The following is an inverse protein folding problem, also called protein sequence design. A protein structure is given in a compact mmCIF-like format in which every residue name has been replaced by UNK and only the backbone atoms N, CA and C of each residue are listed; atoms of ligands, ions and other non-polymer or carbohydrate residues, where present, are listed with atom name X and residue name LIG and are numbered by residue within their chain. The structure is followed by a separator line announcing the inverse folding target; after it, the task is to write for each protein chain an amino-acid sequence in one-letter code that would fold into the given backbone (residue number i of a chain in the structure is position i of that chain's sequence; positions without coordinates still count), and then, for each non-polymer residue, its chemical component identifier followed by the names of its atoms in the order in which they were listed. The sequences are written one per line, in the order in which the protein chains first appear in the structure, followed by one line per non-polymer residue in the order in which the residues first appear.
data_IF_066075417309
#
_entry.id   IF_066075417309
#
_cell.length_a   1.000
_cell.length_b   1.000
_cell.length_c   1.000
_cell.angle_alpha   90.00
_cell.angle_beta   90.00
_cell.angle_gamma   90.00
#
_symmetry.space_group_name_H-M   'P 1'
#
loop_
_entity.id
_entity.type
_entity.pdbx_description
1 polymer ?
#
# COMPACT_ATOMS: atom_id res chain seq x y z
N UNK A 1 13.68 -14.02 -11.95
CA UNK A 1 14.55 -12.91 -12.21
C UNK A 1 13.10 -11.90 -10.91
N UNK A 2 13.81 -11.13 -10.47
CA UNK A 2 12.85 -9.98 -9.75
C UNK A 2 12.81 -9.07 -10.74
N UNK A 3 11.20 -8.46 -10.84
CA UNK A 3 10.74 -7.04 -11.30
C UNK A 3 11.40 -6.01 -11.25
N UNK A 4 11.60 -4.95 -12.10
CA UNK A 4 11.75 -3.35 -11.80
C UNK A 4 10.67 -2.69 -12.01
N UNK A 5 9.97 -2.16 -10.62
CA UNK A 5 8.95 -1.65 -10.44
C UNK A 5 8.67 0.06 -10.60
N UNK A 6 10.33 0.47 -10.79
CA UNK A 6 10.37 1.55 -10.78
C UNK A 6 9.82 2.77 -11.47
N UNK A 7 8.68 3.81 -10.90
CA UNK A 7 8.02 4.91 -11.31
C UNK A 7 6.33 4.16 -11.53
N UNK A 8 6.47 2.91 -10.81
CA UNK A 8 4.58 2.40 -11.37
C UNK A 8 4.27 2.59 -10.10
N UNK A 9 3.04 3.37 -10.39
CA UNK A 9 2.21 3.48 -8.62
C UNK A 9 0.89 2.36 -8.73
N UNK A 10 0.92 1.68 -7.50
CA UNK A 10 0.20 0.54 -7.27
C UNK A 10 -0.18 0.60 -6.12
N UNK A 11 -1.86 0.10 -6.31
CA UNK A 11 -2.80 0.50 -5.07
C UNK A 11 -2.96 -0.79 -4.89
N UNK A 12 -3.21 -0.86 -3.54
CA UNK A 12 -3.57 -2.31 -3.08
C UNK A 12 -4.36 -2.36 -1.97
N UNK A 13 -5.59 -2.83 -1.78
CA UNK A 13 -6.20 -2.83 -0.87
C UNK A 13 -6.31 -3.99 -0.08
N UNK A 14 -6.93 -3.39 1.56
CA UNK A 14 -6.75 -4.42 2.57
C UNK A 14 -5.06 -4.79 3.03
N UNK A 15 -4.53 -3.47 2.22
CA UNK A 15 -2.84 -3.64 2.64
C UNK A 15 -1.84 -3.87 3.96
N UNK A 16 -3.05 -3.48 5.23
CA UNK A 16 -2.48 -3.16 6.41
C UNK A 16 -2.29 -4.42 7.31
N UNK A 17 -1.87 -5.42 7.07
CA UNK A 17 -2.05 -6.76 7.50
C UNK A 17 -1.90 -8.12 6.64
N UNK A 18 -1.56 -9.16 6.59
CA UNK A 18 -1.60 -10.49 6.11
C UNK A 18 -0.87 -10.77 4.39
N UNK A 19 -2.01 -11.28 3.40
CA UNK A 19 -0.98 -11.08 1.98
C UNK A 19 -0.95 -9.78 1.92
N UNK A 20 -2.15 -9.23 1.93
CA UNK A 20 -1.68 -7.56 1.21
C UNK A 20 -0.58 -7.01 2.10
N UNK A 21 -0.17 -6.81 3.25
CA UNK A 21 0.97 -6.44 3.59
C UNK A 21 2.20 -6.89 3.18
N UNK A 22 2.02 -8.45 3.02
CA UNK A 22 3.77 -8.87 2.38
C UNK A 22 3.60 -8.84 0.64
N UNK A 23 2.30 -7.82 0.22
CA UNK A 23 2.41 -7.63 -1.31
C UNK A 23 2.80 -6.61 -1.85
N UNK A 24 2.63 -5.38 -0.32
CA UNK A 24 3.14 -4.23 -0.33
C UNK A 24 4.44 -4.12 -0.09
N UNK A 25 5.20 -4.95 1.06
CA UNK A 25 6.78 -5.22 1.15
C UNK A 25 7.79 -5.53 -0.11
N UNK A 26 6.60 -6.59 -1.07
CA UNK A 26 7.43 -7.32 -2.19
C UNK A 26 7.48 -6.19 -2.93
N UNK A 27 6.40 -5.36 -3.76
CA UNK A 27 6.27 -4.28 -4.27
C UNK A 27 6.91 -2.84 -4.47
N UNK A 28 7.32 -2.59 -2.85
CA UNK A 28 8.32 -1.60 -2.13
C UNK A 28 9.45 -1.89 -2.29
N UNK A 29 9.89 -3.52 -1.87
CA UNK A 29 11.50 -3.74 -2.26
C UNK A 29 12.00 -4.01 -3.86
N UNK A 30 10.76 -3.60 -4.82
CA UNK A 30 10.78 -3.79 -5.91
C UNK A 30 10.58 -2.61 -6.97
N UNK A 31 11.21 -1.21 -5.87
CA UNK A 31 10.85 -0.17 -6.31
C UNK A 31 9.55 0.62 -6.58
N UNK A 32 8.24 -0.30 -6.70
CA UNK A 32 7.16 0.66 -6.70
C UNK A 32 6.80 1.73 -5.94
N UNK A 33 5.81 2.72 -6.53
CA UNK A 33 5.41 4.00 -5.30
C UNK A 33 3.98 2.46 -4.89
N UNK A 34 3.81 2.43 -4.05
CA UNK A 34 2.60 1.94 -3.13
C UNK A 34 1.58 2.49 -2.30
N UNK A 35 0.50 2.68 -2.89
CA UNK A 35 -0.21 3.05 -1.96
C UNK A 35 -1.59 1.72 -1.25
N UNK A 36 -0.55 2.01 0.21
CA UNK A 36 -1.23 0.98 1.52
C UNK A 36 -3.20 1.29 1.82
N UNK A 37 -3.75 0.65 1.30
CA UNK A 37 -5.06 1.11 1.49
C UNK A 37 -5.63 0.00 3.06
N UNK A 38 -6.17 0.43 3.85
CA UNK A 38 -6.90 0.35 4.86
C UNK A 38 -8.61 0.81 5.54
N UNK A 39 -9.14 0.14 6.26
CA UNK A 39 -10.55 1.22 6.56
C UNK A 39 -9.98 1.93 7.30
N UNK A 40 -9.22 1.89 8.14
CA UNK A 40 -8.57 2.84 9.72
C UNK A 40 -7.32 3.18 8.52
N UNK A 41 -7.48 4.52 8.65
CA UNK A 41 -5.92 4.93 8.19
C UNK A 41 -4.95 4.93 9.64
N UNK A 42 -4.97 5.02 10.41
CA UNK A 42 -3.77 4.94 11.48
C UNK A 42 -2.74 3.11 10.85
N UNK A 43 -4.30 2.33 10.48
CA UNK A 43 -3.45 1.00 10.05
C UNK A 43 -2.46 0.69 9.05
N UNK A 44 -2.78 1.67 8.23
CA UNK A 44 -1.91 1.99 6.75
C UNK A 44 -0.89 2.72 7.07
N UNK A 45 -0.68 3.34 8.09
CA UNK A 45 -0.03 5.04 8.29
C UNK A 45 1.22 4.06 8.79
N UNK A 46 1.12 3.26 9.76
CA UNK A 46 2.01 1.86 10.24
C UNK A 46 2.93 1.07 9.15
N UNK A 47 2.05 0.88 8.48
CA UNK A 47 3.01 -0.18 7.27
C UNK A 47 3.55 1.14 6.57
N UNK A 48 3.39 1.88 6.32
CA UNK A 48 4.22 3.63 5.58
C UNK A 48 5.12 3.33 6.45
N UNK A 49 4.81 3.74 7.83
CA UNK A 49 6.31 4.02 8.91
C UNK A 49 7.51 2.93 9.22
N UNK A 50 6.85 1.68 8.58
CA UNK A 50 7.77 0.37 8.98
C UNK A 50 8.44 0.81 7.79
N UNK A 51 8.27 0.68 6.50
CA UNK A 51 8.73 0.64 5.21
C UNK A 51 9.57 2.08 4.80
N UNK A 52 9.11 3.18 5.75
CA UNK A 52 10.50 4.64 5.93
C UNK A 52 9.80 5.68 5.29
N UNK A 53 8.72 5.07 5.05
CA UNK A 53 7.71 6.76 4.58
C UNK A 53 8.50 6.84 3.02
N UNK A 54 9.15 5.97 2.25
CA UNK A 54 9.62 5.99 1.28
C UNK A 54 8.30 5.53 -0.15
N UNK A 55 8.59 6.33 -0.81
CA UNK A 55 7.57 5.04 -2.05
C UNK A 55 6.50 4.79 -1.60
N UNK A 56 5.68 4.71 -0.49
CA UNK A 56 4.14 4.51 0.19
C UNK A 56 3.62 5.40 0.31
N UNK A 57 2.70 5.22 0.09
CA UNK A 57 1.65 6.30 0.95
C UNK A 57 0.23 5.61 1.41
N UNK A 58 -0.13 6.30 2.66
CA UNK A 58 -1.24 5.61 3.27
C UNK A 58 -2.93 6.17 2.63
N UNK A 59 -3.33 5.70 2.76
CA UNK A 59 -5.00 5.85 2.28
C UNK A 59 -6.04 5.05 3.19
N UNK A 60 -7.04 5.75 3.61
CA UNK A 60 -8.39 5.15 3.82
C UNK A 60 -9.14 5.06 2.93
N UNK A 61 -9.82 3.69 3.28
CA UNK A 61 -10.67 3.08 2.31
C UNK A 61 -11.74 2.14 2.52
N UNK A 62 -12.94 2.05 2.42
CA UNK A 62 -14.00 0.81 2.62
C UNK A 62 -14.35 0.62 1.14
N UNK A 63 -13.76 -0.68 0.61
CA UNK A 63 -14.25 -1.21 -0.59
C UNK A 63 -15.84 -1.26 -0.49
N UNK A 64 -16.65 -1.51 0.26
CA UNK A 64 -17.72 -1.68 -0.04
C UNK A 64 -18.70 -0.54 -0.11
N UNK A 65 -17.89 0.82 0.31
CA UNK A 65 -18.68 1.98 0.10
C UNK A 65 -18.15 3.01 -1.32
N UNK A 66 -19.20 3.13 -2.60
CA UNK A 66 -19.07 4.09 -3.65
C UNK A 66 -19.28 5.19 -3.28
N UNK A 67 -18.45 6.29 -2.59
CA UNK A 67 -18.41 7.56 -2.62
C UNK A 67 -18.43 8.26 -4.07
N UNK A 68 -19.23 8.54 -4.66
CA UNK A 68 -19.21 9.03 -5.97
C UNK A 68 -19.46 10.74 -5.73
N UNK A 69 -18.13 11.58 -5.24
CA UNK A 69 -18.07 12.68 -5.40
C UNK A 69 -18.75 13.26 -6.29
#
# INVERSE_FOLDING_TARGET
MMPNLTNHVIFVTGANRGQGRAIVQYLHENGAIVAVSARNLHDAEKVTSELGNRNTFAVQLDVTSEEVG
#
